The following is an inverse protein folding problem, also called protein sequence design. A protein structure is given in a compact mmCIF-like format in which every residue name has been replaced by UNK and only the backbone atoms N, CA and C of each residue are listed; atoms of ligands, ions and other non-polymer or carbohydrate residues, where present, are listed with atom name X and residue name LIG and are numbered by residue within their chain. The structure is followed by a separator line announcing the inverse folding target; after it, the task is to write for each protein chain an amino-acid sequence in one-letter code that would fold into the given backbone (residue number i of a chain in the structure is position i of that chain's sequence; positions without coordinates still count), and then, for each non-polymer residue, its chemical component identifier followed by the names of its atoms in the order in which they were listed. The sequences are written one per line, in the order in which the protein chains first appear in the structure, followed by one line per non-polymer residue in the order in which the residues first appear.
data_IF_063109186715
#
_entry.id   IF_063109186715
#
_cell.length_a   1.000
_cell.length_b   1.000
_cell.length_c   1.000
_cell.angle_alpha   90.00
_cell.angle_beta   90.00
_cell.angle_gamma   90.00
#
_symmetry.space_group_name_H-M   'P 1'
#
loop_
_entity.id
_entity.type
_entity.pdbx_description
1 polymer ?
#
# COMPACT_ATOMS: atom_id res chain seq x y z
N UNK A 1 -59.38 -28.73 -28.45
CA UNK A 1 -58.63 -29.14 -27.49
C UNK A 1 -57.17 -29.88 -27.97
N UNK A 2 -56.63 -29.15 -28.63
CA UNK A 2 -54.92 -29.29 -29.33
C UNK A 2 -54.58 -28.35 -29.56
N UNK A 3 -53.18 -27.72 -29.19
CA UNK A 3 -52.07 -27.91 -29.10
C UNK A 3 -51.53 -26.56 -27.76
N UNK A 4 -50.91 -27.98 -27.07
CA UNK A 4 -49.78 -26.85 -26.29
C UNK A 4 -49.38 -26.22 -26.59
N UNK A 5 -49.01 -25.24 -26.82
CA UNK A 5 -47.90 -24.14 -26.90
C UNK A 5 -46.54 -24.61 -26.47
N UNK A 6 -45.62 -25.42 -26.90
CA UNK A 6 -44.00 -25.90 -26.01
C UNK A 6 -43.52 -24.79 -26.18
N UNK A 7 -43.18 -24.02 -25.45
CA UNK A 7 -42.32 -22.83 -25.04
C UNK A 7 -41.22 -23.72 -24.68
N UNK A 8 -40.22 -23.74 -25.92
CA UNK A 8 -39.10 -24.03 -25.55
C UNK A 8 -37.88 -22.71 -24.87
N UNK A 9 -37.77 -22.97 -23.77
CA UNK A 9 -36.77 -22.18 -22.96
C UNK A 9 -35.76 -22.69 -23.57
N UNK A 10 -34.51 -21.60 -24.43
CA UNK A 10 -33.32 -22.22 -24.30
C UNK A 10 -32.47 -22.63 -23.26
N UNK A 11 -32.09 -23.19 -22.61
CA UNK A 11 -31.45 -23.88 -21.46
C UNK A 11 -30.14 -23.37 -21.69
N UNK A 12 -29.82 -21.90 -21.22
CA UNK A 12 -28.50 -20.84 -20.90
C UNK A 12 -27.44 -22.22 -20.67
N UNK A 13 -26.21 -22.72 -21.44
CA UNK A 13 -25.62 -23.85 -20.97
C UNK A 13 -24.65 -23.58 -19.53
N UNK A 14 -24.78 -23.98 -18.57
CA UNK A 14 -23.41 -24.46 -17.59
C UNK A 14 -22.37 -24.43 -18.72
N UNK A 15 -21.63 -23.58 -19.05
CA UNK A 15 -20.00 -23.72 -19.54
C UNK A 15 -19.16 -23.42 -17.87
N UNK A 16 -19.17 -24.56 -17.66
CA UNK A 16 -18.23 -24.83 -16.65
C UNK A 16 -16.45 -25.99 -16.87
N UNK A 17 -15.61 -25.05 -17.32
CA UNK A 17 -14.37 -25.46 -17.49
C UNK A 17 -13.80 -24.20 -17.74
N UNK A 18 -12.78 -23.63 -16.81
CA UNK A 18 -11.71 -23.56 -15.93
C UNK A 18 -11.71 -23.33 -14.71
N UNK A 19 -13.23 -23.27 -14.16
CA UNK A 19 -12.57 -22.06 -12.97
C UNK A 19 -12.46 -22.82 -11.89
N UNK A 20 -10.91 -23.11 -11.52
CA UNK A 20 -10.38 -23.73 -10.85
C UNK A 20 -9.08 -23.01 -10.20
N UNK A 21 -8.46 -22.03 -10.85
CA UNK A 21 -7.16 -21.02 -10.38
C UNK A 21 -7.82 -19.51 -10.72
N UNK A 22 -8.14 -19.25 -11.89
CA UNK A 22 -8.41 -18.13 -12.09
C UNK A 22 -9.29 -17.32 -11.67
N UNK A 23 -10.62 -18.33 -11.33
CA UNK A 23 -11.63 -17.78 -10.28
C UNK A 23 -11.36 -17.67 -8.74
N UNK A 24 -10.36 -18.44 -8.61
CA UNK A 24 -9.61 -18.30 -6.91
C UNK A 24 -8.85 -16.99 -6.91
N UNK A 25 -8.09 -16.73 -7.93
CA UNK A 25 -7.44 -15.29 -7.99
C UNK A 25 -8.26 -14.33 -8.20
N UNK A 26 -9.29 -14.64 -9.21
CA UNK A 26 -10.20 -13.17 -9.21
C UNK A 26 -10.99 -12.74 -7.71
N UNK A 27 -11.15 -14.33 -6.97
CA UNK A 27 -11.79 -13.85 -5.60
C UNK A 27 -10.66 -13.09 -4.70
N UNK A 28 -9.52 -13.48 -4.58
CA UNK A 28 -8.46 -13.32 -3.99
C UNK A 28 -8.18 -11.55 -4.09
N UNK A 29 -8.60 -11.44 -5.27
CA UNK A 29 -7.78 -10.06 -5.79
C UNK A 29 -9.33 -8.66 -5.53
N UNK A 30 -10.21 -9.94 -5.14
CA UNK A 30 -11.73 -8.64 -5.04
C UNK A 30 -11.98 -8.63 -3.18
N UNK A 31 -11.17 -9.46 -2.52
CA UNK A 31 -11.15 -9.81 -1.43
C UNK A 31 -9.89 -8.67 -1.06
N UNK A 32 -8.75 -8.53 -1.50
CA UNK A 32 -7.60 -7.23 -1.23
C UNK A 32 -8.22 -6.16 -1.66
N UNK A 33 -9.03 -6.07 -2.66
CA UNK A 33 -9.50 -4.72 -2.67
C UNK A 33 -10.77 -3.94 -1.63
N UNK A 34 -10.94 -5.17 -0.93
CA UNK A 34 -12.54 -4.95 -0.27
C UNK A 34 -11.80 -4.18 1.11
N UNK A 35 -10.73 -5.12 1.35
CA UNK A 35 -9.54 -5.18 2.77
C UNK A 35 -8.95 -3.81 2.62
N UNK A 36 -8.27 -3.15 1.48
CA UNK A 36 -7.36 -1.89 1.63
C UNK A 36 -8.86 -0.96 0.91
N UNK A 37 -10.08 -0.93 0.85
CA UNK A 37 -10.65 0.06 1.66
C UNK A 37 -11.30 0.38 2.98
N UNK A 38 -10.87 -0.62 3.80
CA UNK A 38 -10.39 -0.79 5.06
C UNK A 38 -9.60 0.16 5.67
N UNK A 39 -8.41 0.55 4.57
CA UNK A 39 -7.75 1.47 5.45
C UNK A 39 -7.60 2.35 5.23
N UNK A 40 -7.80 3.23 6.62
CA UNK A 40 -8.34 4.72 6.76
C UNK A 40 -7.06 5.32 6.23
N UNK A 41 -7.29 6.03 5.23
CA UNK A 41 -6.63 7.31 4.70
C UNK A 41 -5.74 8.18 5.54
N UNK A 42 -4.78 8.63 5.80
CA UNK A 42 -4.39 9.49 6.83
C UNK A 42 -5.55 11.16 6.51
N UNK A 43 -5.99 11.70 7.47
CA UNK A 43 -5.91 13.23 6.75
C UNK A 43 -4.57 14.12 6.63
N UNK A 44 -4.88 14.77 5.47
CA UNK A 44 -3.97 15.59 5.10
C UNK A 44 -3.08 16.58 6.23
N UNK A 45 -3.55 16.49 7.06
CA UNK A 45 -3.08 17.40 8.77
C UNK A 45 -2.03 16.30 10.06
N UNK A 46 -2.62 14.95 9.56
CA UNK A 46 -1.80 13.81 10.03
C UNK A 46 -0.43 13.55 9.37
N UNK A 47 -0.79 13.66 7.83
CA UNK A 47 0.37 13.51 7.14
C UNK A 47 1.35 14.62 7.28
N UNK A 48 0.82 16.12 7.52
CA UNK A 48 2.13 16.86 7.36
C UNK A 48 2.54 16.99 9.24
N UNK A 49 1.32 16.40 10.04
CA UNK A 49 1.71 16.33 11.43
C UNK A 49 3.27 15.59 11.32
N UNK A 50 2.94 14.08 10.66
CA UNK A 50 3.80 13.13 10.80
C UNK A 50 5.68 13.61 9.88
N UNK A 51 5.30 13.65 8.75
CA UNK A 51 6.35 14.36 8.16
C UNK A 51 7.30 15.61 9.05
N UNK A 52 6.64 16.59 9.49
CA UNK A 52 7.14 17.41 10.04
C UNK A 52 8.10 17.11 11.43
N UNK A 53 7.25 15.83 12.20
CA UNK A 53 8.14 15.48 12.84
C UNK A 53 9.56 14.95 12.39
N UNK A 54 9.34 13.97 11.21
CA UNK A 54 10.73 13.74 11.09
C UNK A 54 11.53 14.24 10.38
N UNK A 55 11.20 15.59 9.56
CA UNK A 55 11.69 16.72 9.39
C UNK A 55 12.76 17.17 10.43
N UNK A 56 11.67 17.75 10.99
CA UNK A 56 12.70 17.86 12.37
C UNK A 56 13.67 17.63 13.50
N UNK A 57 13.34 15.86 13.05
CA UNK A 57 14.65 14.54 13.80
C UNK A 57 15.50 14.61 12.85
N UNK A 58 15.45 14.95 11.86
CA UNK A 58 16.35 14.75 10.76
C UNK A 58 17.26 16.20 10.98
N UNK A 59 17.02 16.84 11.00
CA UNK A 59 17.34 18.55 11.46
C UNK A 59 18.27 18.07 12.40
N UNK A 60 17.99 17.86 13.61
CA UNK A 60 18.49 17.72 15.07
C UNK A 60 19.56 16.92 14.51
N UNK A 61 19.16 16.00 14.41
CA UNK A 61 20.60 14.52 14.21
C UNK A 61 21.79 15.23 12.64
N UNK A 62 21.44 16.03 12.03
CA UNK A 62 22.18 16.30 10.92
C UNK A 62 23.24 17.91 12.22
N UNK A 63 22.38 18.92 12.79
CA UNK A 63 23.29 19.59 13.35
C UNK A 63 24.09 18.72 14.24
N UNK A 64 23.72 17.77 15.00
CA UNK A 64 24.28 17.27 16.10
C UNK A 64 25.88 16.54 15.11
N UNK A 65 25.64 15.91 13.93
CA UNK A 65 26.72 15.44 13.26
C UNK A 65 27.52 15.86 13.03
N UNK A 66 27.27 17.29 12.29
CA UNK A 66 27.95 18.15 11.67
C UNK A 66 28.48 18.97 13.08
N UNK A 67 27.85 18.97 14.34
CA UNK A 67 28.80 19.59 15.31
C UNK A 67 30.08 18.55 15.87
N UNK A 68 29.78 17.29 16.31
CA UNK A 68 30.67 15.99 15.99
C UNK A 68 31.79 16.67 14.92
N UNK A 69 31.57 16.45 13.68
CA UNK A 69 32.89 16.25 12.61
C UNK A 69 33.57 17.82 12.94
N UNK A 70 33.05 18.83 13.22
CA UNK A 70 33.31 20.45 13.20
C UNK A 70 34.46 19.93 14.35
N UNK A 71 34.45 19.28 15.52
CA UNK A 71 35.46 18.89 17.31
C UNK A 71 36.17 18.50 16.36
N UNK A 72 35.52 16.83 15.97
CA UNK A 72 37.00 16.17 15.10
C UNK A 72 37.58 16.77 14.34
N UNK A 73 37.68 17.46 13.68
CA UNK A 73 38.00 17.95 12.83
C UNK A 73 39.40 18.84 13.44
N UNK A 74 39.00 19.82 14.28
CA UNK A 74 39.58 20.70 15.12
C UNK A 74 40.32 19.91 15.80
N UNK A 75 40.39 18.92 16.76
CA UNK A 75 41.03 17.82 17.29
C UNK A 75 41.99 16.80 16.78
N UNK A 76 41.98 16.73 15.40
CA UNK A 76 43.11 15.96 14.80
C UNK A 76 43.97 16.84 13.90
N UNK A 77 42.78 18.31 13.70
CA UNK A 77 44.43 19.24 13.99
C UNK A 77 45.07 19.90 14.74
N UNK A 78 44.73 20.05 15.82
CA UNK A 78 45.51 20.12 16.85
C UNK A 78 46.44 18.79 17.18
N UNK A 79 46.03 17.92 17.17
CA UNK A 79 47.08 16.44 17.55
C UNK A 79 48.10 15.94 16.60
N UNK A 80 47.73 16.01 14.94
CA UNK A 80 48.49 15.77 13.96
C UNK A 80 49.05 16.83 12.99
N UNK A 81 48.74 17.97 13.37
CA UNK A 81 49.03 19.53 12.79
C UNK A 81 50.08 20.21 13.61
#
# INVERSE_FOLDING_TARGET
MAEVEERQQPSSGSAGSERGFFSRLALFIRQVIAELRKVIWPTRKELIAYTTVVLFFVLVMAGIIAAYDYVFTQGVLFVFG
#
